data_IF_003386968296
#
_entry.id   IF_003386968296
#
_cell.length_a   1.000
_cell.length_b   1.000
_cell.length_c   1.000
_cell.angle_alpha   90.00
_cell.angle_beta   90.00
_cell.angle_gamma   90.00
#
_symmetry.space_group_name_H-M   'P 1'
#
loop_
_entity.id
_entity.type
_entity.pdbx_description
1 polymer ?
#
# COMPACT_ATOMS: atom_id res chain seq x y z
N UNK A 1 -20.00 -4.20 16.90
CA UNK A 1 -19.19 -4.04 15.88
C UNK A 1 -19.98 -2.62 15.23
N UNK A 2 -19.51 -1.60 14.99
CA UNK A 2 -19.52 -0.14 14.55
C UNK A 2 -19.69 -0.24 13.02
N UNK A 3 -21.17 -0.70 12.20
CA UNK A 3 -20.65 -0.96 10.52
C UNK A 3 -20.12 0.28 9.97
N UNK A 4 -21.01 1.48 10.17
CA UNK A 4 -20.67 2.15 9.51
C UNK A 4 -19.30 2.78 9.64
N UNK A 5 -18.26 2.42 10.89
CA UNK A 5 -17.19 2.91 11.23
C UNK A 5 -16.18 1.34 10.21
N UNK A 6 -16.57 0.61 10.80
CA UNK A 6 -16.07 -0.38 9.39
C UNK A 6 -15.72 -0.88 7.96
N UNK A 7 -17.16 -0.26 7.66
CA UNK A 7 -17.02 0.27 6.39
C UNK A 7 -15.98 1.55 5.75
N UNK A 8 -15.86 2.33 6.48
CA UNK A 8 -15.26 3.31 6.59
C UNK A 8 -13.54 2.92 6.52
N UNK A 9 -13.40 2.44 7.72
CA UNK A 9 -11.77 1.69 7.60
C UNK A 9 -11.72 0.92 5.95
N UNK A 10 -12.70 0.07 5.96
CA UNK A 10 -12.28 -0.37 4.54
C UNK A 10 -12.05 0.31 3.62
N UNK A 11 -13.07 0.77 3.16
CA UNK A 11 -12.87 2.09 1.95
C UNK A 11 -11.38 2.98 1.91
N UNK A 12 -10.97 3.00 3.25
CA UNK A 12 -9.30 3.95 3.52
C UNK A 12 -8.13 2.90 2.64
N UNK A 13 -8.50 1.05 3.24
CA UNK A 13 -7.72 -0.25 2.90
C UNK A 13 -7.38 0.00 1.09
N UNK A 14 -9.01 0.24 0.57
CA UNK A 14 -8.62 0.02 -0.88
C UNK A 14 -8.13 0.95 -1.51
N UNK A 15 -7.43 1.79 -0.70
CA UNK A 15 -6.79 3.68 -1.06
C UNK A 15 -5.07 3.95 -0.62
N UNK A 16 -5.13 3.56 0.29
CA UNK A 16 -3.80 3.54 1.28
C UNK A 16 -2.45 2.62 1.24
N UNK A 17 -3.25 1.60 1.00
CA UNK A 17 -1.61 0.60 0.35
C UNK A 17 -1.00 0.93 -0.68
N UNK A 18 -1.77 1.31 -1.65
CA UNK A 18 -1.51 1.72 -3.06
C UNK A 18 -0.56 2.68 -3.26
N UNK A 19 -0.91 4.07 -2.48
CA UNK A 19 -0.11 5.41 -1.89
C UNK A 19 1.12 4.76 -1.35
N UNK A 20 1.07 4.22 -0.15
CA UNK A 20 2.06 3.44 0.47
C UNK A 20 2.93 2.64 -0.26
N UNK A 21 2.67 1.78 -0.87
CA UNK A 21 3.21 1.00 -1.94
C UNK A 21 3.97 2.43 -3.08
N UNK A 22 3.83 2.83 -3.40
CA UNK A 22 4.47 4.04 -4.24
C UNK A 22 5.52 4.57 -3.37
N UNK A 23 5.10 5.39 -2.55
CA UNK A 23 6.03 6.03 -1.60
C UNK A 23 7.22 5.16 -1.31
N UNK A 24 7.06 3.95 -0.83
CA UNK A 24 7.63 2.57 -0.61
C UNK A 24 8.93 3.01 -1.73
N UNK A 25 8.42 2.68 -3.18
CA UNK A 25 9.22 2.14 -4.30
C UNK A 25 9.73 3.32 -4.83
N UNK A 26 9.66 4.70 -4.55
CA UNK A 26 9.70 6.05 -5.25
C UNK A 26 11.54 5.85 -3.66
N UNK A 27 11.37 5.88 -2.72
CA UNK A 27 11.83 6.15 -1.37
C UNK A 27 13.36 4.71 -1.89
N UNK A 28 12.60 3.82 -2.24
CA UNK A 28 13.57 2.56 -2.28
C UNK A 28 14.93 3.08 -3.67
N UNK A 29 14.37 3.63 -4.66
CA UNK A 29 14.88 4.03 -6.04
C UNK A 29 14.58 2.66 -7.04
N UNK A 30 15.60 2.72 -8.05
CA UNK A 30 15.53 1.86 -9.10
C UNK A 30 15.75 1.09 -9.20
N UNK A 31 17.39 0.50 -8.17
CA UNK A 31 17.48 -0.77 -7.69
C UNK A 31 16.47 -1.75 -7.71
N UNK A 32 15.28 -1.45 -6.75
CA UNK A 32 14.28 -1.99 -6.90
C UNK A 32 14.12 -3.29 -7.86
N UNK A 33 13.69 -2.41 -9.22
CA UNK A 33 13.33 -3.42 -10.45
C UNK A 33 14.67 -4.03 -11.36
N UNK A 34 15.86 -3.87 -10.90
CA UNK A 34 17.14 -3.62 -11.31
C UNK A 34 18.13 -4.42 -10.75
N UNK A 35 17.81 -4.96 -9.40
CA UNK A 35 19.12 -5.92 -8.56
C UNK A 35 19.10 -6.75 -9.04
N UNK A 36 20.68 -7.68 -9.14
CA UNK A 36 20.62 -8.95 -9.41
C UNK A 36 20.21 -10.00 -8.44
N UNK A 37 20.45 -10.80 -9.19
CA UNK A 37 20.20 -12.17 -7.99
C UNK A 37 20.65 -13.01 -6.68
N UNK A 38 20.31 -13.57 -6.25
CA UNK A 38 21.08 -14.11 -4.99
C UNK A 38 22.41 -14.82 -5.55
N UNK A 39 22.02 -15.90 -7.10
CA UNK A 39 22.93 -16.05 -7.36
C UNK A 39 24.11 -15.35 -7.83
N UNK A 40 23.91 -14.40 -8.48
CA UNK A 40 24.74 -13.56 -8.89
C UNK A 40 25.84 -13.05 -8.26
N UNK A 41 25.44 -13.15 -6.24
CA UNK A 41 25.86 -12.50 -5.58
C UNK A 41 27.23 -13.83 -5.06
N UNK A 42 26.87 -14.53 -5.41
CA UNK A 42 27.62 -15.98 -5.20
C UNK A 42 28.19 -16.37 -6.43
N UNK A 43 28.82 -15.83 -7.07
CA UNK A 43 29.56 -15.73 -8.61
C UNK A 43 31.06 -15.67 -8.54
N UNK A 44 31.96 -15.93 -8.51
CA UNK A 44 33.14 -15.82 -8.46
C UNK A 44 34.00 -14.65 -9.01
N UNK A 45 32.82 -14.32 -10.57
CA UNK A 45 33.60 -13.37 -11.41
C UNK A 45 32.69 -12.30 -10.89
N UNK A 46 31.37 -12.12 -10.85
CA UNK A 46 30.61 -11.02 -10.80
C UNK A 46 29.91 -10.53 -9.35
N UNK A 47 30.25 -11.80 -8.39
CA UNK A 47 29.77 -11.52 -7.46
C UNK A 47 30.96 -10.48 -6.31
N UNK A 48 32.40 -10.29 -6.50
CA UNK A 48 33.15 -9.61 -6.27
C UNK A 48 32.72 -8.02 -6.68
N UNK A 49 32.38 -7.50 -8.35
CA UNK A 49 31.81 -5.97 -8.20
C UNK A 49 30.30 -5.90 -8.25
N UNK A 50 29.62 -6.71 -7.98
CA UNK A 50 28.07 -6.32 -6.77
C UNK A 50 28.70 -5.78 -5.87
N UNK A 51 29.26 -6.50 -5.17
CA UNK A 51 29.55 -6.21 -3.76
C UNK A 51 30.15 -4.94 -3.85
N UNK A 52 31.21 -4.62 -4.43
CA UNK A 52 32.06 -3.55 -4.44
C UNK A 52 31.00 -2.12 -4.82
N UNK A 53 30.26 -1.86 -5.98
CA UNK A 53 29.13 -1.13 -6.78
C UNK A 53 28.01 -1.28 -6.03
N UNK A 54 27.79 -1.84 -5.31
CA UNK A 54 26.25 -1.86 -4.39
C UNK A 54 26.77 -1.50 -2.70
N UNK A 55 27.86 -1.07 -2.93
CA UNK A 55 28.36 -0.52 -1.49
C UNK A 55 27.73 1.00 -0.92
N UNK A 56 27.33 1.14 0.09
CA UNK A 56 26.88 2.42 0.36
C UNK A 56 27.48 3.09 1.85
N UNK A 57 27.07 3.21 2.58
CA UNK A 57 27.78 3.16 3.91
C UNK A 57 28.65 1.66 3.97
N UNK A 58 29.92 2.71 4.65
CA UNK A 58 30.80 1.59 5.16
C UNK A 58 30.35 0.75 6.54
N UNK A 59 29.45 1.04 7.06
CA UNK A 59 28.82 0.20 8.12
C UNK A 59 27.62 -0.62 7.56
N UNK A 60 27.50 -0.62 6.36
CA UNK A 60 25.87 -1.35 5.77
C UNK A 60 26.52 -2.39 4.85
N UNK A 61 26.28 -4.05 5.14
CA UNK A 61 26.51 -5.35 4.32
C UNK A 61 25.65 -4.83 3.22
N UNK A 62 26.39 -4.87 2.02
CA UNK A 62 25.59 -5.25 0.74
C UNK A 62 24.53 -5.81 0.37
N UNK A 63 24.57 -6.79 1.18
CA UNK A 63 23.32 -8.27 1.37
C UNK A 63 22.75 -7.99 2.35
N UNK A 64 22.61 -7.15 3.23
CA UNK A 64 21.43 -6.28 3.90
C UNK A 64 20.78 -5.41 3.50
N UNK A 65 21.24 -4.48 2.86
CA UNK A 65 20.36 -3.56 1.65
C UNK A 65 19.82 -4.81 1.05
N UNK A 66 20.11 -5.39 0.30
CA UNK A 66 19.65 -6.24 -0.80
C UNK A 66 18.24 -6.95 -0.48
N UNK A 67 18.43 -7.47 0.83
CA UNK A 67 17.32 -7.92 1.85
C UNK A 67 16.08 -7.20 2.00
N UNK A 68 16.60 -5.90 2.63
CA UNK A 68 15.45 -5.35 2.68
C UNK A 68 14.68 -4.70 1.38
N UNK A 69 15.62 -4.12 -0.04
CA UNK A 69 14.90 -4.44 -0.88
C UNK A 69 14.27 -4.94 -1.85
N UNK A 70 14.55 -6.52 -1.48
CA UNK A 70 13.72 -7.24 -2.06
C UNK A 70 12.23 -7.71 -1.10
N UNK A 71 12.86 -7.41 0.00
CA UNK A 71 11.40 -7.07 0.59
C UNK A 71 10.40 -6.51 0.54
N UNK A 72 10.98 -4.89 0.47
CA UNK A 72 9.78 -3.77 -0.60
C UNK A 72 9.52 -4.36 -1.56
N UNK A 73 10.01 -5.17 -2.87
CA UNK A 73 10.04 -5.18 -3.83
C UNK A 73 8.65 -5.91 -3.58
N UNK A 74 8.85 -7.70 -3.03
CA UNK A 74 7.93 -8.46 -2.69
C UNK A 74 6.28 -7.88 -2.19
N UNK A 75 6.47 -6.77 -1.21
CA UNK A 75 5.48 -6.12 -0.86
C UNK A 75 4.63 -5.21 -1.70
N UNK A 76 5.73 -4.71 -2.93
CA UNK A 76 4.79 -3.60 -3.73
C UNK A 76 4.38 -3.96 -5.13
N UNK A 77 5.03 -5.23 -5.86
CA UNK A 77 5.44 -6.16 -6.66
C UNK A 77 5.30 -7.37 -7.16
N UNK A 78 5.95 -7.83 -5.81
CA UNK A 78 5.86 -9.19 -5.90
C UNK A 78 4.90 -10.39 -5.58
N UNK A 79 4.96 -11.08 -4.86
CA UNK A 79 3.91 -12.32 -4.27
C UNK A 79 3.12 -11.48 -3.01
N UNK A 80 4.10 -10.81 -1.83
CA UNK A 80 3.25 -10.03 -1.27
C UNK A 80 2.30 -8.82 -1.77
N UNK A 81 2.70 -8.32 -2.62
CA UNK A 81 1.47 -7.38 -3.26
C UNK A 81 0.14 -7.62 -3.32
N UNK A 82 0.30 -9.13 -3.77
CA UNK A 82 -1.21 -9.84 -3.72
C UNK A 82 -1.97 -9.49 -2.42
N UNK A 83 -1.44 -10.12 -1.42
CA UNK A 83 -2.44 -9.53 -0.17
C UNK A 83 -2.45 -8.31 -0.13
N UNK A 84 -1.14 -7.42 -0.16
CA UNK A 84 -0.98 -6.31 -0.01
C UNK A 84 -2.03 -5.17 -0.65
N UNK A 85 -2.01 -5.10 -1.26
CA UNK A 85 -2.72 -4.21 -2.38
C UNK A 85 -3.81 -5.15 -3.22
N UNK A 86 -4.09 -6.18 -3.47
CA UNK A 86 -5.15 -6.91 -4.16
C UNK A 86 -6.10 -7.27 -3.35
N UNK A 87 -6.03 -8.11 -2.16
CA UNK A 87 -6.97 -7.98 -1.26
C UNK A 87 -7.10 -7.12 -0.60
N UNK A 88 -6.44 -6.23 0.02
CA UNK A 88 -7.01 -4.85 0.38
C UNK A 88 -7.74 -4.19 -0.18
N UNK A 89 -7.69 -4.21 -1.94
CA UNK A 89 -8.97 -4.13 -2.79
C UNK A 89 -10.47 -4.64 -3.09
N UNK A 90 -10.33 -6.06 -2.56
CA UNK A 90 -11.57 -6.58 -2.89
C UNK A 90 -11.62 -7.32 -1.86
N UNK A 91 -11.05 -7.89 -0.36
CA UNK A 91 -11.56 -9.08 0.71
C UNK A 91 -12.79 -8.02 1.24
N UNK A 92 -13.42 -8.73 1.42
CA UNK A 92 -14.94 -8.40 2.27
C UNK A 92 -15.97 -7.41 1.52
N UNK A 93 -15.69 -7.30 0.33
CA UNK A 93 -16.05 -6.59 -0.99
C UNK A 93 -15.50 -5.51 -1.63
N UNK A 94 -15.39 -5.14 -3.02
CA UNK A 94 -14.74 -3.72 -3.56
C UNK A 94 -15.38 -2.74 -3.02
N UNK A 95 -14.52 -1.86 -3.68
CA UNK A 95 -15.19 -0.42 -2.89
C UNK A 95 -16.25 0.28 -2.92
N UNK A 96 -17.10 -0.24 -3.71
CA UNK A 96 -18.25 0.25 -4.28
C UNK A 96 -19.56 -0.34 -3.04
N UNK A 97 -19.16 -1.79 -2.97
CA UNK A 97 -19.59 -2.81 -1.53
C UNK A 97 -19.88 -1.50 -0.43
N UNK A 98 -18.94 -0.59 0.41
CA UNK A 98 -18.54 -0.39 1.52
C UNK A 98 -18.85 1.23 0.92
N UNK A 99 -19.11 1.43 -0.23
CA UNK A 99 -20.13 3.19 -0.63
C UNK A 99 -21.49 2.86 -0.30
N UNK A 100 -22.00 1.73 -1.14
CA UNK A 100 -23.49 1.39 -0.51
C UNK A 100 -23.54 1.50 0.55
N UNK A 101 -23.32 0.59 1.14
CA UNK A 101 -23.64 0.52 3.04
C UNK A 101 -22.98 1.47 3.98
N UNK A 102 -22.01 2.71 3.73
CA UNK A 102 -22.50 3.51 4.12
C UNK A 102 -23.33 4.89 3.70
N UNK A 103 -23.57 4.31 2.53
CA UNK A 103 -24.51 5.68 2.00
C UNK A 103 -26.01 4.90 3.00
N UNK A 104 -26.36 3.82 2.82
CA UNK A 104 -27.44 3.12 3.46
C UNK A 104 -27.55 3.60 4.78
N UNK A 105 -26.27 3.79 6.08
CA UNK A 105 -26.12 3.83 7.15
C UNK A 105 -25.53 5.09 7.88
N UNK A 106 -25.77 6.31 6.99
CA UNK A 106 -25.13 7.74 6.88
C UNK A 106 -26.39 8.67 7.32
N UNK A 107 -27.21 8.46 7.65
CA UNK A 107 -28.47 8.95 8.13
C UNK A 107 -28.59 10.16 7.02
N UNK A 108 -28.65 10.11 5.18
CA UNK A 108 -28.48 11.43 4.45
C UNK A 108 -29.28 12.39 4.78
N UNK A 109 -30.88 11.83 4.80
CA UNK A 109 -32.67 11.84 5.01
C UNK A 109 -32.40 13.39 6.22
N UNK A 110 -31.75 12.48 7.69
CA UNK A 110 -31.31 13.60 8.71
C UNK A 110 -30.73 14.80 8.66
N UNK A 111 -29.75 14.49 7.63
CA UNK A 111 -29.01 15.29 7.38
C UNK A 111 -29.54 16.28 6.34
N UNK A 112 -29.93 16.24 5.59
CA UNK A 112 -30.47 17.13 4.58
C UNK A 112 -31.61 17.72 5.62
N UNK A 113 -32.53 17.20 6.15
CA UNK A 113 -33.35 17.92 7.64
C UNK A 113 -32.59 18.84 7.66
N UNK A 114 -31.40 18.72 8.80
CA UNK A 114 -30.62 19.17 9.30
C UNK A 114 -30.01 21.21 8.38
N UNK A 115 -30.08 20.74 7.29
CA UNK A 115 -29.29 22.21 6.36
C UNK A 115 -31.25 22.71 6.00
N UNK A 116 -31.70 21.81 5.66
CA UNK A 116 -32.96 22.82 5.59
C UNK A 116 -33.88 23.43 6.65
N UNK A 117 -33.53 22.95 8.09
CA UNK A 117 -33.57 23.84 9.30
C UNK A 117 -32.90 25.14 9.56
N UNK A 118 -31.92 24.94 9.05
CA UNK A 118 -30.29 25.74 9.39
C UNK A 118 -30.64 26.93 7.72
N UNK A 119 -31.46 26.65 7.02
CA UNK A 119 -31.97 27.78 5.84
C UNK A 119 -33.28 28.14 5.96
N UNK A 120 -33.96 27.95 6.81
CA UNK A 120 -35.40 28.61 7.40
C UNK A 120 -36.61 28.18 6.34
N UNK A 121 -35.92 26.67 6.03
CA UNK A 121 -36.80 26.16 4.57
C UNK A 121 -37.71 24.87 5.40
N UNK A 122 -37.74 24.45 6.62
CA UNK A 122 -38.35 23.87 7.10
C UNK A 122 -39.79 24.36 7.41
N UNK A 123 -40.87 23.47 7.42
CA UNK A 123 -42.46 23.99 7.56
C UNK A 123 -42.31 24.92 9.65
#
# INVERSE_FOLDING_TARGET
VNLLLANVCKLNVTRFPFELARLATDIAGGLLGTMPSAADLEDPIAGPYIQKYLATSPETPVVDRMKVLRLIENLVAGAGAVGYLIESMHGAGPPMAQRIMIGRQADLAGKIRQVEELLGLGE
#
